data_IF_246597786184
#
_entry.id   IF_246597786184
#
_cell.length_a   1.000
_cell.length_b   1.000
_cell.length_c   1.000
_cell.angle_alpha   90.00
_cell.angle_beta   90.00
_cell.angle_gamma   90.00
#
_symmetry.space_group_name_H-M   'P 1'
#
loop_
_entity.id
_entity.type
_entity.pdbx_description
1 polymer ?
#
# COMPACT_ATOMS: atom_id res chain seq x y z
N UNK A 1 -33.90 22.30 -61.78
CA UNK A 1 -32.50 22.14 -61.16
C UNK A 1 -32.47 22.40 -59.53
N UNK A 2 -32.58 21.13 -58.95
CA UNK A 2 -32.61 20.96 -57.77
C UNK A 2 -31.27 20.83 -57.19
N UNK A 3 -30.58 21.26 -57.00
CA UNK A 3 -29.27 21.27 -56.31
C UNK A 3 -29.04 20.79 -54.86
N UNK A 4 -28.68 19.37 -54.74
CA UNK A 4 -28.65 18.37 -53.03
C UNK A 4 -27.60 19.19 -52.77
N UNK A 5 -27.36 20.12 -51.85
CA UNK A 5 -26.22 20.38 -50.95
C UNK A 5 -26.08 19.13 -49.44
N UNK A 6 -25.30 17.93 -50.22
CA UNK A 6 -25.09 16.85 -49.10
C UNK A 6 -24.14 17.55 -48.14
N UNK A 7 -24.08 18.23 -46.94
CA UNK A 7 -23.01 18.74 -46.24
C UNK A 7 -22.21 17.34 -45.12
N UNK A 8 -21.20 17.06 -45.67
CA UNK A 8 -20.15 15.78 -45.34
C UNK A 8 -20.24 16.34 -44.01
N UNK A 9 -20.56 16.00 -42.67
CA UNK A 9 -20.51 16.23 -40.90
C UNK A 9 -18.77 15.19 -41.27
N UNK A 10 -17.38 15.64 -40.98
CA UNK A 10 -16.03 15.01 -40.79
C UNK A 10 -16.43 15.11 -39.16
N UNK A 11 -17.02 13.69 -38.81
CA UNK A 11 -16.72 13.29 -36.86
C UNK A 11 -15.13 13.20 -37.13
N UNK A 12 -14.57 14.03 -36.38
CA UNK A 12 -13.15 14.43 -36.13
C UNK A 12 -13.19 13.53 -34.28
N UNK A 13 -13.19 12.07 -35.09
CA UNK A 13 -12.95 11.10 -33.34
C UNK A 13 -11.51 11.25 -32.85
N UNK A 14 -11.56 12.32 -31.83
CA UNK A 14 -10.41 12.55 -31.20
C UNK A 14 -10.44 11.06 -30.40
N UNK A 15 -9.27 10.44 -30.49
CA UNK A 15 -9.13 9.37 -29.18
C UNK A 15 -7.70 9.91 -28.39
N UNK A 16 -8.38 10.67 -27.51
CA UNK A 16 -7.95 10.77 -26.49
C UNK A 16 -7.53 9.46 -25.75
N UNK A 17 -6.64 8.78 -26.04
CA UNK A 17 -5.74 7.76 -25.02
C UNK A 17 -5.47 8.47 -23.66
N UNK A 18 -6.27 8.45 -22.69
CA UNK A 18 -5.76 8.62 -21.17
C UNK A 18 -4.60 8.10 -21.08
N UNK A 19 -3.32 7.94 -20.95
CA UNK A 19 -2.18 7.92 -20.99
C UNK A 19 -2.72 7.26 -19.35
N UNK A 20 -2.43 5.77 -19.29
CA UNK A 20 -2.68 4.88 -17.93
C UNK A 20 -1.12 4.65 -17.30
N UNK A 21 -1.28 4.44 -16.35
CA UNK A 21 0.25 3.88 -15.66
C UNK A 21 1.33 4.94 -15.56
N UNK A 22 0.73 6.06 -15.96
CA UNK A 22 1.60 7.61 -15.80
C UNK A 22 2.12 7.91 -14.27
N UNK A 23 1.36 7.67 -13.30
CA UNK A 23 1.47 8.49 -12.01
C UNK A 23 0.91 8.06 -11.21
N UNK A 24 1.38 8.15 -9.34
CA UNK A 24 0.53 7.22 -8.16
C UNK A 24 -0.72 7.64 -8.15
N UNK A 25 -1.01 6.68 -7.18
CA UNK A 25 -2.57 6.52 -7.34
C UNK A 25 -3.10 5.70 -5.77
N UNK A 26 -4.26 6.27 -5.47
CA UNK A 26 -4.55 5.77 -3.80
C UNK A 26 -4.79 3.56 -4.19
N UNK A 27 -4.24 2.78 -3.51
CA UNK A 27 -4.59 1.62 -3.33
C UNK A 27 -4.87 0.75 -2.38
N UNK A 28 -4.72 1.53 -1.00
CA UNK A 28 -5.73 1.61 0.00
C UNK A 28 -6.44 2.56 0.61
N UNK A 29 -7.47 2.39 1.60
CA UNK A 29 -8.17 3.15 2.33
C UNK A 29 -8.31 2.61 3.35
N UNK A 30 -7.77 2.92 4.73
CA UNK A 30 -7.91 2.55 5.90
C UNK A 30 -8.88 3.46 6.86
N UNK A 31 -10.14 3.17 6.87
CA UNK A 31 -10.66 3.59 8.24
C UNK A 31 -11.54 2.41 8.73
N UNK A 32 -10.73 2.08 10.08
CA UNK A 32 -10.14 1.18 11.17
C UNK A 32 -11.12 1.95 12.66
N UNK A 33 -10.71 1.09 13.45
CA UNK A 33 -11.61 1.28 15.20
C UNK A 33 -10.33 1.94 15.31
N UNK A 34 -11.21 3.47 16.38
CA UNK A 34 -10.06 3.97 17.15
C UNK A 34 -9.26 4.64 16.21
N UNK A 35 -7.28 4.80 16.18
CA UNK A 35 -6.66 5.81 15.79
C UNK A 35 -6.57 4.51 14.13
N UNK A 36 -6.97 3.66 14.24
CA UNK A 36 -6.44 2.83 12.74
C UNK A 36 -7.04 3.40 11.25
N UNK A 37 -5.79 4.26 11.12
CA UNK A 37 -6.26 5.32 10.01
C UNK A 37 -5.19 5.21 8.89
N UNK A 38 -5.16 4.97 7.83
CA UNK A 38 -3.66 4.38 7.10
C UNK A 38 -4.44 4.66 5.11
N UNK A 39 -3.51 5.22 4.29
CA UNK A 39 -3.85 5.45 3.03
C UNK A 39 -2.54 4.50 2.29
N UNK A 40 -2.16 3.67 1.37
CA UNK A 40 -1.19 3.34 0.67
C UNK A 40 -1.87 3.94 -0.60
N UNK A 41 -0.51 4.30 -1.08
CA UNK A 41 -0.62 5.11 -2.70
C UNK A 41 0.53 4.07 -3.07
N UNK A 42 0.25 3.58 -4.65
CA UNK A 42 1.22 2.56 -5.56
C UNK A 42 1.51 3.70 -6.94
N UNK A 43 2.89 3.06 -7.16
CA UNK A 43 3.22 3.26 -8.52
C UNK A 43 3.12 2.62 -9.37
N UNK A 44 2.16 2.68 -10.01
CA UNK A 44 2.10 1.73 -11.74
C UNK A 44 3.29 2.22 -12.72
N UNK A 45 4.22 2.97 -12.43
CA UNK A 45 5.45 3.07 -13.31
C UNK A 45 6.64 2.51 -13.24
N UNK A 46 7.53 2.32 -14.31
CA UNK A 46 8.43 2.02 -14.56
C UNK A 46 9.79 2.58 -13.63
N UNK A 47 9.78 3.96 -13.01
CA UNK A 47 10.32 4.44 -12.42
C UNK A 47 10.44 4.72 -11.35
N UNK A 48 11.27 4.97 -10.02
CA UNK A 48 11.22 5.37 -8.86
C UNK A 48 10.67 6.65 -8.57
N UNK A 49 9.99 7.35 -7.87
CA UNK A 49 8.80 8.26 -7.44
C UNK A 49 9.18 8.96 -6.56
N UNK A 50 9.84 10.43 -6.22
CA UNK A 50 9.99 11.33 -4.56
C UNK A 50 8.69 11.69 -4.58
N UNK A 51 8.67 11.34 -3.56
CA UNK A 51 6.95 11.59 -2.74
C UNK A 51 7.49 13.20 -2.33
N UNK A 52 8.43 13.82 -2.22
CA UNK A 52 8.54 15.07 -1.59
C UNK A 52 7.98 16.02 -2.39
N UNK A 53 7.61 15.58 -3.93
CA UNK A 53 6.55 16.48 -4.83
C UNK A 53 5.01 16.18 -4.98
N UNK A 54 4.75 15.45 -3.95
CA UNK A 54 3.68 15.31 -3.63
C UNK A 54 3.02 15.53 -2.05
N UNK A 55 1.62 15.61 -1.73
CA UNK A 55 0.82 15.83 -0.84
C UNK A 55 -0.92 15.24 -0.65
N UNK A 56 -0.90 14.52 0.38
CA UNK A 56 -2.24 14.30 1.11
C UNK A 56 -3.10 15.75 1.36
N UNK A 57 -4.14 15.96 0.74
CA UNK A 57 -5.02 16.68 1.57
C UNK A 57 -6.34 16.43 1.79
N UNK A 58 -6.93 16.80 3.03
CA UNK A 58 -8.01 16.36 3.58
C UNK A 58 -9.52 17.59 3.52
N UNK A 59 -10.21 16.96 3.00
CA UNK A 59 -11.16 18.28 3.51
C UNK A 59 -12.67 17.51 4.13
N UNK A 60 -12.86 18.12 5.35
CA UNK A 60 -13.49 17.47 6.45
C UNK A 60 -14.95 17.74 6.23
N UNK A 61 -15.76 16.78 6.35
CA UNK A 61 -17.47 16.87 6.24
C UNK A 61 -17.46 17.70 5.11
N UNK A 62 -17.44 17.29 3.86
CA UNK A 62 -18.26 18.28 2.68
C UNK A 62 -17.33 19.79 2.90
N UNK A 63 -16.48 19.85 3.58
CA UNK A 63 -15.57 20.84 3.85
C UNK A 63 -14.91 21.53 1.76
N UNK A 64 -14.18 22.74 1.89
CA UNK A 64 -13.52 23.24 0.38
C UNK A 64 -12.27 23.75 1.30
N UNK A 65 -11.92 23.67 2.46
CA UNK A 65 -10.57 23.88 3.44
C UNK A 65 -9.86 22.91 3.38
N UNK A 66 -8.61 22.27 2.63
CA UNK A 66 -7.85 21.41 2.70
C UNK A 66 -6.99 21.30 4.40
N UNK A 67 -6.75 20.28 5.26
CA UNK A 67 -5.44 19.89 5.81
C UNK A 67 -4.64 19.01 5.29
N UNK A 68 -3.59 20.03 4.73
CA UNK A 68 -2.50 19.26 4.10
C UNK A 68 -1.32 18.70 4.57
N UNK A 69 -0.78 17.41 4.42
CA UNK A 69 0.43 17.34 4.46
C UNK A 69 1.15 16.71 3.57
N UNK A 70 2.26 17.28 3.22
CA UNK A 70 3.23 16.94 1.95
C UNK A 70 3.96 15.60 2.69
N UNK A 71 3.90 15.42 1.71
CA UNK A 71 4.72 13.62 1.76
C UNK A 71 6.74 13.82 1.56
N UNK A 72 6.76 12.62 1.99
CA UNK A 72 8.50 12.58 1.74
C UNK A 72 8.98 10.88 1.84
N UNK A 73 10.20 10.73 1.23
CA UNK A 73 10.32 9.19 1.08
C UNK A 73 10.43 9.09 -0.76
N UNK A 74 10.77 7.69 -1.49
CA UNK A 74 10.67 7.16 -2.61
C UNK A 74 9.99 5.91 -2.68
N UNK A 75 9.43 5.91 -3.53
CA UNK A 75 8.50 4.78 -4.13
C UNK A 75 9.09 4.02 -5.29
N UNK A 76 9.10 2.93 -4.70
CA UNK A 76 10.17 2.08 -6.27
C UNK A 76 9.30 2.17 -7.16
N UNK A 77 9.20 1.47 -8.70
CA UNK A 77 8.60 0.82 -9.79
C UNK A 77 7.48 -0.32 -8.95
N UNK A 78 6.45 -0.18 -9.50
CA UNK A 78 5.42 -1.40 -8.96
C UNK A 78 5.34 -1.97 -7.73
N UNK A 79 5.59 -0.55 -6.82
CA UNK A 79 5.67 -1.03 -5.05
C UNK A 79 4.83 0.03 -4.52
N UNK A 80 4.15 -0.11 -3.54
CA UNK A 80 3.41 0.59 -2.59
C UNK A 80 4.08 1.28 -1.10
N UNK A 81 3.52 2.44 -1.34
CA UNK A 81 4.00 2.88 0.37
C UNK A 81 2.91 3.54 1.07
N UNK A 82 2.68 3.20 2.55
CA UNK A 82 1.82 3.23 3.13
C UNK A 82 2.37 4.38 4.00
N UNK A 83 1.17 5.29 4.27
CA UNK A 83 0.86 6.44 5.20
C UNK A 83 0.09 6.58 6.59
N UNK A 84 0.19 6.42 7.58
CA UNK A 84 -0.19 5.94 8.71
C UNK A 84 -0.37 7.26 9.57
N UNK A 85 -1.55 6.84 10.26
CA UNK A 85 -1.75 7.99 11.60
C UNK A 85 -0.67 7.92 12.75
N UNK A 86 0.45 9.18 12.78
CA UNK A 86 1.40 9.18 14.07
C UNK A 86 0.62 9.26 15.43
N UNK A 87 0.01 8.46 16.33
CA UNK A 87 -0.23 8.05 17.80
C UNK A 87 1.00 7.38 18.45
N UNK A 88 2.24 7.77 18.18
CA UNK A 88 3.31 6.93 18.93
C UNK A 88 3.80 8.09 19.56
N UNK A 89 3.32 8.25 20.86
CA UNK A 89 4.11 9.37 21.71
C UNK A 89 5.71 8.81 22.63
N UNK A 90 6.31 9.71 21.79
CA UNK A 90 7.93 9.14 22.14
C UNK A 90 8.11 9.30 23.71
N UNK A 91 7.61 10.44 24.27
CA UNK A 91 7.53 10.28 25.67
C UNK A 91 6.92 9.61 26.92
N UNK A 92 5.33 8.77 26.21
CA UNK A 92 4.21 8.16 27.17
C UNK A 92 4.24 8.78 27.65
N UNK A 93 3.61 9.95 27.62
CA UNK A 93 2.54 10.59 28.19
C UNK A 93 1.08 10.62 27.87
N UNK A 94 0.89 10.82 26.95
CA UNK A 94 -0.26 10.92 26.28
C UNK A 94 -1.03 9.28 26.68
N UNK A 95 -2.40 9.39 26.92
CA UNK A 95 -3.50 8.33 26.97
C UNK A 95 -3.68 7.94 25.92
N UNK A 96 -3.33 7.81 24.60
CA UNK A 96 -4.11 8.00 23.41
C UNK A 96 -3.90 6.41 22.49
N UNK A 97 -4.46 5.66 22.73
CA UNK A 97 -4.72 4.28 22.29
C UNK A 97 -3.82 4.24 20.83
N UNK A 98 -2.31 3.84 20.61
CA UNK A 98 -1.86 3.99 19.32
C UNK A 98 -2.42 2.76 18.68
N UNK A 99 -1.92 2.91 16.78
CA UNK A 99 -2.51 2.03 15.82
C UNK A 99 -2.03 0.29 16.20
N UNK A 100 -2.92 0.17 15.69
CA UNK A 100 -2.74 -1.22 16.25
C UNK A 100 -1.66 -1.69 15.63
N UNK A 101 -0.60 -2.57 17.12
CA UNK A 101 0.63 -2.95 16.87
C UNK A 101 0.66 -4.64 16.72
N UNK A 102 -0.60 -4.95 16.22
CA UNK A 102 -0.53 -6.65 16.17
C UNK A 102 -0.24 -7.37 17.22
N UNK A 103 -0.35 -7.06 19.01
CA UNK A 103 -0.38 -8.01 19.70
C UNK A 103 -2.30 -7.74 20.44
N UNK A 104 -2.37 -8.98 21.15
CA UNK A 104 -3.85 -9.36 21.49
C UNK A 104 -3.46 -9.87 22.91
N UNK A 105 -4.22 -9.40 23.93
CA UNK A 105 -4.19 -10.32 25.11
C UNK A 105 -5.72 -10.79 25.55
N UNK A 106 -5.93 -12.28 25.47
CA UNK A 106 -6.84 -12.62 26.06
C UNK A 106 -7.16 -13.38 27.49
N UNK A 107 -7.63 -13.53 28.41
CA UNK A 107 -7.40 -14.16 29.60
C UNK A 107 -7.95 -15.76 28.91
N UNK A 108 -6.91 -17.07 29.21
CA UNK A 108 -7.59 -18.46 28.93
C UNK A 108 -8.26 -18.79 29.60
N UNK A 109 -9.55 -19.45 29.34
CA UNK A 109 -10.76 -19.67 30.12
C UNK A 109 -10.62 -20.64 30.56
N UNK A 110 -9.48 -21.65 30.18
CA UNK A 110 -8.95 -22.89 31.28
C UNK A 110 -7.90 -22.58 32.62
N UNK A 111 -7.04 -21.58 32.40
CA UNK A 111 -6.38 -21.50 33.46
C UNK A 111 -6.35 -19.94 34.17
N UNK A 112 -7.08 -19.16 33.52
CA UNK A 112 -7.18 -17.82 33.87
C UNK A 112 -6.21 -16.99 33.94
N UNK A 113 -5.12 -17.18 33.04
CA UNK A 113 -4.20 -16.39 32.81
C UNK A 113 -4.43 -15.46 31.17
N UNK A 114 -3.46 -14.39 31.60
CA UNK A 114 -3.67 -13.48 30.18
C UNK A 114 -2.33 -13.57 29.55
N UNK A 115 -2.83 -14.39 27.93
CA UNK A 115 -1.96 -14.59 27.03
C UNK A 115 -1.63 -13.28 26.35
N UNK A 116 -1.03 -13.08 25.86
CA UNK A 116 -0.72 -11.85 24.42
C UNK A 116 0.25 -13.45 23.57
N UNK A 117 -0.75 -12.80 22.81
CA UNK A 117 -0.19 -13.17 21.14
C UNK A 117 0.43 -11.85 20.24
N UNK A 118 0.93 -12.32 19.29
CA UNK A 118 1.21 -11.38 18.24
C UNK A 118 0.80 -12.05 16.77
N UNK A 119 0.12 -11.13 15.72
CA UNK A 119 -0.34 -11.77 14.52
C UNK A 119 0.19 -10.64 13.71
N UNK A 120 0.91 -11.01 12.76
CA UNK A 120 1.59 -9.42 11.96
C UNK A 120 0.55 -9.27 11.01
N UNK A 121 -0.47 -10.13 10.53
CA UNK A 121 -1.63 -9.88 10.05
C UNK A 121 -2.33 -8.33 10.51
N UNK A 122 -2.47 -8.50 11.56
CA UNK A 122 -2.79 -6.85 12.15
C UNK A 122 -1.93 -5.89 13.13
N UNK A 123 -0.97 -6.28 12.76
CA UNK A 123 0.47 -5.13 12.91
C UNK A 123 0.22 -4.38 11.67
N UNK A 124 -1.10 -3.26 12.10
CA UNK A 124 -1.06 -2.22 10.81
C UNK A 124 0.26 -0.81 11.71
N UNK A 125 1.18 -0.93 12.06
CA UNK A 125 1.89 0.14 12.71
C UNK A 125 3.31 -0.73 12.36
N UNK A 126 3.54 -2.01 12.00
CA UNK A 126 4.22 -2.62 11.35
C UNK A 126 4.72 -2.22 9.50
N UNK A 127 3.39 -1.99 8.83
CA UNK A 127 3.04 -2.04 7.90
C UNK A 127 3.35 -0.31 7.08
N UNK A 128 3.73 0.62 8.12
CA UNK A 128 3.59 1.88 7.90
C UNK A 128 4.95 2.34 7.59
N UNK A 129 5.15 3.20 6.62
CA UNK A 129 6.41 3.68 6.34
C UNK A 129 6.69 5.09 6.32
N UNK A 130 5.24 5.92 6.53
CA UNK A 130 4.89 7.12 6.73
C UNK A 130 4.25 7.39 7.88
N UNK A 131 4.99 7.95 8.86
CA UNK A 131 4.02 8.50 9.88
C UNK A 131 3.50 9.91 10.27
N UNK A 132 2.60 10.35 10.06
CA UNK A 132 2.00 11.58 10.02
C UNK A 132 0.84 12.17 10.70
N UNK A 133 0.48 13.50 10.93
CA UNK A 133 -0.03 14.07 12.03
C UNK A 133 0.42 14.15 13.27
N UNK A 134 1.51 13.45 14.10
CA UNK A 134 1.17 13.54 15.30
C UNK A 134 0.87 14.34 16.25
N UNK A 135 0.18 14.24 17.23
CA UNK A 135 -0.47 14.54 18.36
C UNK A 135 0.79 14.17 19.64
N UNK A 136 1.75 15.83 19.76
CA UNK A 136 2.92 15.80 20.75
C UNK A 136 2.23 17.05 21.68
N UNK A 137 1.48 16.41 22.62
CA UNK A 137 0.53 16.67 23.63
C UNK A 137 2.04 17.47 24.51
N UNK A 138 2.40 18.59 24.51
CA UNK A 138 3.19 19.18 25.95
C UNK A 138 2.90 20.24 27.02
N UNK A 139 1.46 20.22 27.42
CA UNK A 139 1.00 21.68 27.73
C UNK A 139 0.12 21.56 28.54
N UNK A 140 -0.84 21.96 29.63
CA UNK A 140 -1.79 22.27 30.55
C UNK A 140 -2.75 22.71 29.15
N UNK A 141 -3.06 22.78 28.06
CA UNK A 141 -4.12 23.53 27.53
C UNK A 141 -4.64 22.43 26.37
N UNK A 142 -5.49 21.79 26.20
CA UNK A 142 -5.34 20.96 24.93
C UNK A 142 -5.82 21.60 23.95
N UNK A 143 -6.39 23.01 24.19
CA UNK A 143 -6.98 23.95 23.36
C UNK A 143 -5.75 24.77 22.51
N UNK A 144 -4.69 23.94 22.58
CA UNK A 144 -3.38 24.73 22.13
C UNK A 144 -2.77 24.07 21.04
N UNK A 145 -3.38 23.07 20.62
CA UNK A 145 -2.91 22.35 19.65
C UNK A 145 -3.60 22.77 17.71
N UNK A 146 -3.49 23.73 17.55
CA UNK A 146 -4.33 24.35 16.43
C UNK A 146 -3.57 24.34 15.50
N UNK A 147 -2.17 23.35 15.22
CA UNK A 147 -1.17 24.26 13.88
C UNK A 147 -1.04 23.24 13.26
N UNK A 148 -1.52 21.97 13.80
CA UNK A 148 -0.93 20.21 12.84
C UNK A 148 -1.64 20.48 11.41
N UNK A 149 -1.34 19.90 10.54
CA UNK A 149 -2.09 19.54 9.30
C UNK A 149 -3.12 17.82 10.28
N UNK A 150 -4.14 17.61 9.97
CA UNK A 150 -4.64 17.08 10.06
C UNK A 150 -5.24 15.71 9.19
N UNK A 151 -4.71 15.54 7.93
CA UNK A 151 -4.62 14.64 6.88
C UNK A 151 -5.40 13.25 7.14
N UNK A 152 -4.55 12.61 8.03
CA UNK A 152 -4.79 11.32 8.47
C UNK A 152 -5.89 11.06 9.71
N UNK A 153 -6.61 12.11 10.02
CA UNK A 153 -7.30 12.09 10.79
C UNK A 153 -8.94 12.23 10.08
N UNK A 154 -8.56 11.26 9.17
CA UNK A 154 -10.36 11.25 8.25
C UNK A 154 -11.31 10.07 8.96
N UNK A 155 -12.30 10.54 8.87
CA UNK A 155 -14.03 9.46 8.75
C UNK A 155 -14.56 9.29 7.68
N UNK A 156 -15.67 8.38 7.84
CA UNK A 156 -16.15 7.77 6.80
C UNK A 156 -16.34 8.70 5.71
N UNK A 157 -16.84 10.10 5.87
CA UNK A 157 -17.60 10.97 5.23
C UNK A 157 -16.72 12.27 4.89
N UNK A 158 -15.24 12.03 5.17
CA UNK A 158 -14.23 12.99 4.90
C UNK A 158 -13.85 12.81 3.03
N UNK A 159 -13.64 13.48 2.14
CA UNK A 159 -12.94 13.24 1.03
C UNK A 159 -11.37 14.02 1.32
N UNK A 160 -10.50 12.95 0.31
CA UNK A 160 -8.86 13.13 0.48
C UNK A 160 -8.72 13.50 -1.19
N UNK A 161 -7.64 14.01 -1.29
CA UNK A 161 -6.70 14.16 -2.60
C UNK A 161 -5.31 13.72 -2.35
N UNK A 162 -4.98 13.29 -3.47
CA UNK A 162 -3.29 13.19 -3.48
C UNK A 162 -2.88 13.89 -4.89
N UNK A 163 -2.19 14.79 -4.49
CA UNK A 163 -1.92 16.46 -5.20
C UNK A 163 -0.38 16.16 -5.31
N UNK A 164 -0.31 16.89 -6.65
CA UNK A 164 1.55 17.53 -6.29
C UNK A 164 1.47 18.83 -6.37
N UNK A 165 3.11 19.00 -5.28
CA UNK A 165 2.85 20.56 -5.04
C UNK A 165 3.49 21.34 -5.71
N UNK A 166 2.76 22.19 -5.93
CA UNK A 166 3.07 23.56 -6.78
C UNK A 166 2.16 24.13 -7.36
N UNK A 167 2.17 25.30 -7.74
CA UNK A 167 1.02 26.96 -8.14
C UNK A 167 -0.12 26.19 -8.75
N UNK A 168 -0.28 25.22 -9.26
CA UNK A 168 -1.94 24.93 -9.20
C UNK A 168 -2.44 23.94 -8.19
N UNK A 169 -1.78 22.99 -7.55
CA UNK A 169 -1.68 21.63 -6.63
C UNK A 169 -2.50 20.74 -7.58
N UNK A 170 -2.49 20.25 -8.90
CA UNK A 170 -2.57 19.33 -9.60
C UNK A 170 -2.99 17.82 -8.97
N UNK A 171 -4.40 17.61 -8.43
CA UNK A 171 -4.95 16.59 -8.22
C UNK A 171 -4.89 15.42 -9.31
N UNK A 172 -4.11 14.06 -8.48
CA UNK A 172 -3.38 13.37 -9.12
C UNK A 172 -4.63 12.05 -9.01
N UNK A 173 -5.15 11.60 -7.66
CA UNK A 173 -6.22 10.90 -6.91
C UNK A 173 -7.14 11.52 -6.38
N UNK A 174 -8.24 11.16 -6.23
CA UNK A 174 -9.45 11.01 -4.61
C UNK A 174 -10.11 10.28 -4.59
N UNK A 175 -10.31 10.07 -3.02
CA UNK A 175 -11.46 9.33 -2.43
C UNK A 175 -12.79 10.32 -2.23
N UNK A 176 -13.61 10.64 -2.48
CA UNK A 176 -14.80 10.97 -1.60
C UNK A 176 -15.16 11.93 -3.25
N UNK A 177 -16.15 13.41 -2.64
CA UNK A 177 -15.46 14.44 -3.24
C UNK A 177 -15.76 15.70 -2.55
N UNK A 178 -15.16 16.33 -3.05
CA UNK A 178 -14.82 17.63 -2.13
C UNK A 178 -15.77 18.86 -2.35
N UNK A 179 -16.41 19.38 -1.22
CA UNK A 179 -17.30 19.85 -1.49
C UNK A 179 -18.81 19.57 -1.01
N UNK A 180 -19.09 17.84 -0.55
CA UNK A 180 -19.82 17.31 -0.50
C UNK A 180 -19.75 16.35 0.65
N UNK A 181 -20.70 16.17 1.97
CA UNK A 181 -21.14 15.99 2.99
C UNK A 181 -21.71 14.15 2.51
N UNK A 182 -21.65 13.28 2.56
CA UNK A 182 -22.47 12.25 2.15
C UNK A 182 -22.96 11.79 3.23
N UNK A 183 -22.97 12.46 4.97
CA UNK A 183 -23.22 12.12 6.22
C UNK A 183 -22.60 11.16 6.60
N UNK A 184 -22.87 9.71 6.88
CA UNK A 184 -21.91 9.12 7.51
C UNK A 184 -20.86 8.16 6.63
N UNK A 185 -20.81 8.34 5.55
CA UNK A 185 -20.06 7.29 5.00
C UNK A 185 -20.33 7.70 3.28
N UNK A 186 -19.17 7.71 2.53
CA UNK A 186 -19.59 7.20 1.05
C UNK A 186 -20.48 5.85 0.87
N UNK A 187 -21.03 5.95 -0.54
CA UNK A 187 -22.55 4.87 -0.28
C UNK A 187 -22.42 4.09 -1.69
N UNK A 188 -22.65 2.80 -1.69
CA UNK A 188 -22.96 2.15 -2.75
C UNK A 188 -24.82 2.75 -3.23
N UNK A 189 -24.94 2.89 -4.55
CA UNK A 189 -26.43 3.13 -5.46
C UNK A 189 -27.71 2.58 -3.96
N UNK A 190 -27.20 1.45 -3.15
CA UNK A 190 -28.23 1.47 -1.83
C UNK A 190 -28.02 1.72 -1.10
N UNK A 191 -27.02 2.51 -0.83
CA UNK A 191 -26.95 3.22 0.65
C UNK A 191 -26.25 2.58 1.60
N UNK A 192 -25.34 1.54 1.36
CA UNK A 192 -24.29 0.41 2.29
C UNK A 192 -23.15 1.25 2.53
N UNK A 193 -23.02 1.45 3.30
CA UNK A 193 -21.56 2.34 4.12
C UNK A 193 -20.23 1.48 3.38
N UNK A 194 -19.52 2.53 2.76
CA UNK A 194 -18.52 1.91 2.20
C UNK A 194 -16.83 2.77 2.66
N UNK A 195 -16.68 3.65 3.23
CA UNK A 195 -15.52 4.14 3.60
C UNK A 195 -15.80 4.12 5.19
N UNK A 196 -16.48 4.47 6.24
CA UNK A 196 -16.55 4.34 7.74
C UNK A 196 -17.08 2.55 7.85
N UNK A 197 -15.78 2.69 8.87
CA UNK A 197 -15.29 1.19 9.28
C UNK A 197 -14.75 0.19 8.33
N UNK A 198 -14.24 0.82 7.23
CA UNK A 198 -14.05 -0.11 6.03
C UNK A 198 -12.79 -0.26 6.13
N UNK A 199 -11.99 -1.39 5.68
CA UNK A 199 -10.49 -1.48 4.40
C UNK A 199 -11.38 -1.33 2.89
N UNK A 200 -10.63 -0.38 2.03
CA UNK A 200 -11.23 -0.47 0.47
C UNK A 200 -10.01 -0.80 -0.04
N UNK A 201 -10.16 -1.31 -0.70
CA UNK A 201 -8.72 -1.73 -1.72
C UNK A 201 -9.18 -1.70 -3.12
N UNK A 202 -8.44 -1.13 -4.24
CA UNK A 202 -8.72 -0.51 -5.45
C UNK A 202 -8.50 -1.98 -6.09
N UNK A 203 -9.58 -1.45 -7.11
CA UNK A 203 -9.42 -2.38 -8.20
C UNK A 203 -8.16 -2.74 -9.11
N UNK A 204 -7.75 -3.98 -9.47
CA UNK A 204 -6.42 -4.04 -10.73
C UNK A 204 -6.84 -3.66 -12.31
N UNK A 205 -8.02 -3.58 -11.99
CA UNK A 205 -8.45 -2.69 -13.25
C UNK A 205 -8.21 -1.07 -13.24
N UNK A 206 -8.45 -0.58 -12.62
CA UNK A 206 -7.74 0.91 -12.05
C UNK A 206 -6.76 0.99 -12.18
N UNK A 207 -6.50 1.77 -13.29
CA UNK A 207 -4.56 2.05 -13.98
C UNK A 207 -4.01 3.15 -13.54
N UNK A 208 -5.19 4.24 -13.14
CA UNK A 208 -4.86 5.85 -12.93
C UNK A 208 -5.96 6.18 -11.98
N UNK A 209 -5.33 7.06 -11.51
CA UNK A 209 -6.36 8.35 -10.41
C UNK A 209 -7.19 8.83 -11.16
N UNK A 210 -8.33 9.55 -10.24
CA UNK A 210 -9.21 10.29 -10.47
C UNK A 210 -8.24 11.96 -10.20
N UNK A 211 -8.28 12.32 -11.74
CA UNK A 211 -7.50 14.08 -11.63
C UNK A 211 -8.58 15.06 -11.40
N UNK A 212 -9.85 14.33 -11.35
CA UNK A 212 -11.38 15.62 -10.91
C UNK A 212 -12.03 15.54 -10.15
N UNK A 213 -12.66 16.47 -9.29
CA UNK A 213 -13.33 16.13 -8.59
C UNK A 213 -14.86 15.98 -8.71
N UNK A 214 -15.17 15.05 -8.48
CA UNK A 214 -16.09 13.97 -9.37
C UNK A 214 -17.61 14.57 -9.34
N UNK A 215 -18.91 14.48 -10.05
CA UNK A 215 -20.02 14.82 -9.74
C UNK A 215 -20.54 14.37 -9.10
N UNK A 216 -20.44 12.79 -8.83
CA UNK A 216 -21.44 11.42 -7.81
C UNK A 216 -19.55 11.04 -7.81
N UNK A 217 -19.10 10.32 -6.07
CA UNK A 217 -18.42 9.31 -5.70
C UNK A 217 -19.58 8.24 -5.48
N UNK A 218 -18.88 7.41 -6.25
CA UNK A 218 -19.91 5.60 -6.06
C UNK A 218 -18.54 5.05 -5.88
N UNK A 219 -18.03 4.76 -4.33
CA UNK A 219 -16.61 3.72 -4.49
C UNK A 219 -16.46 2.40 -5.28
N UNK A 220 -18.27 1.88 -5.58
CA UNK A 220 -18.14 0.24 -6.03
C UNK A 220 -17.27 0.93 -7.54
N UNK A 221 -17.63 1.51 -8.01
CA UNK A 221 -16.53 1.79 -9.68
C UNK A 221 -14.79 1.62 -9.56
N UNK A 222 -14.77 1.68 -8.62
CA UNK A 222 -13.26 1.77 -8.16
C UNK A 222 -12.40 1.04 -7.05
N UNK A 223 -13.35 0.58 -6.00
CA UNK A 223 -12.94 -0.38 -4.98
C UNK A 223 -13.65 -1.40 -4.31
N UNK A 224 -13.18 -2.40 -3.78
CA UNK A 224 -13.65 -3.16 -3.41
C UNK A 224 -13.94 -3.03 -2.00
N UNK A 225 -14.30 -3.08 -1.16
CA UNK A 225 -14.59 -2.91 0.23
C UNK A 225 -14.09 -4.76 0.86
N UNK A 226 -13.68 -4.85 2.26
CA UNK A 226 -13.11 -5.70 3.51
C UNK A 226 -14.14 -4.77 4.86
N UNK A 227 -14.04 -6.08 5.47
CA UNK A 227 -14.39 -5.25 7.09
C UNK A 227 -12.96 -4.85 7.49
N UNK A 228 -13.68 -4.00 8.62
CA UNK A 228 -13.05 -3.11 9.67
C UNK A 228 -11.51 -3.47 9.77
N UNK A 229 -10.31 -3.16 10.03
CA UNK A 229 -9.11 -3.38 10.59
C UNK A 229 -8.40 -4.73 9.68
N UNK A 230 -8.61 -4.59 8.00
CA UNK A 230 -8.07 -5.39 7.41
C UNK A 230 -7.09 -4.89 6.91
N UNK A 231 -5.80 -5.64 7.15
CA UNK A 231 -4.46 -4.86 6.39
C UNK A 231 -3.38 -5.56 5.91
N UNK A 232 -4.39 -6.79 5.65
CA UNK A 232 -3.59 -8.03 5.01
C UNK A 232 -2.72 -7.90 3.43
N UNK A 233 -3.51 -6.97 2.83
CA UNK A 233 -3.43 -5.91 1.26
C UNK A 233 -2.35 -4.75 1.75
N UNK A 234 -1.83 -4.24 2.67
CA UNK A 234 -0.70 -3.14 2.71
C UNK A 234 0.28 -3.54 2.40
N UNK A 235 1.44 -2.73 1.55
CA UNK A 235 3.00 -3.71 1.03
C UNK A 235 2.44 -4.39 -0.11
N UNK A 236 1.46 -4.38 -1.06
CA UNK A 236 1.03 -4.46 -2.70
C UNK A 236 0.06 -4.09 -2.97
N UNK A 237 -0.09 -3.87 -4.25
CA UNK A 237 -0.82 -3.56 -5.15
C UNK A 237 -0.88 -4.73 -6.83
N UNK A 238 -2.10 -5.08 -6.84
CA UNK A 238 -2.39 -5.99 -8.04
C UNK A 238 -2.77 -4.69 -9.38
N UNK A 239 -1.88 -4.59 -10.45
CA UNK A 239 -2.21 -3.54 -11.05
C UNK A 239 -2.37 -3.96 -12.73
N UNK A 240 -3.54 -3.90 -13.60
CA UNK A 240 -3.49 -4.01 -14.89
C UNK A 240 -2.53 -3.33 -15.97
N UNK A 241 -1.89 -2.90 -15.23
CA UNK A 241 -1.05 -1.85 -16.04
C UNK A 241 -0.50 -2.25 -17.20
N UNK A 242 0.12 -3.52 -16.79
CA UNK A 242 0.62 -4.48 -18.56
C UNK A 242 -0.91 -5.26 -18.23
N UNK A 243 -1.27 -4.99 -19.43
CA UNK A 243 -2.03 -5.91 -20.03
C UNK A 243 -0.84 -7.13 -20.36
N UNK A 244 -0.90 -8.31 -20.23
CA UNK A 244 0.26 -8.84 -20.41
C UNK A 244 -0.35 -10.45 -21.09
N UNK A 245 0.02 -9.73 -22.58
CA UNK A 245 0.59 -11.27 -23.17
C UNK A 245 2.12 -11.88 -22.79
N UNK A 246 2.39 -11.42 -21.66
CA UNK A 246 3.38 -12.21 -20.84
C UNK A 246 2.59 -12.08 -19.37
N UNK A 247 2.58 -13.27 -19.20
CA UNK A 247 2.49 -14.22 -17.75
C UNK A 247 3.82 -13.62 -17.30
N UNK A 248 3.83 -12.69 -16.82
CA UNK A 248 4.84 -11.91 -15.66
C UNK A 248 4.50 -12.22 -14.59
N UNK A 249 4.38 -13.19 -13.85
CA UNK A 249 4.65 -14.17 -12.35
C UNK A 249 5.69 -12.91 -11.90
N UNK A 250 4.61 -11.90 -11.27
CA UNK A 250 5.62 -10.72 -10.72
C UNK A 250 6.43 -11.47 -10.01
N UNK A 251 7.75 -11.39 -10.08
CA UNK A 251 8.80 -11.99 -9.76
C UNK A 251 9.60 -11.89 -7.86
N UNK A 252 8.23 -12.72 -7.35
CA UNK A 252 8.35 -14.04 -5.96
C UNK A 252 9.75 -14.93 -6.36
N UNK A 253 9.72 -15.42 -7.37
CA UNK A 253 10.54 -16.47 -8.06
C UNK A 253 11.95 -16.39 -8.19
N UNK A 254 12.83 -16.91 -7.85
CA UNK A 254 14.04 -16.96 -7.68
C UNK A 254 14.29 -18.69 -8.28
N UNK A 255 15.38 -18.22 -9.75
CA UNK A 255 15.96 -19.39 -10.20
C UNK A 255 16.80 -20.54 -9.80
N UNK A 256 16.70 -21.48 -9.39
CA UNK A 256 17.36 -22.25 -8.45
C UNK A 256 17.80 -23.62 -8.93
N UNK A 257 18.86 -24.00 -9.48
CA UNK A 257 19.05 -25.19 -10.19
C UNK A 257 20.18 -25.83 -9.69
N UNK A 258 20.67 -27.00 -9.50
CA UNK A 258 19.47 -28.26 -9.76
C UNK A 258 18.90 -27.71 -8.48
N UNK A 259 17.28 -28.40 -8.76
CA UNK A 259 16.51 -28.95 -7.78
C UNK A 259 15.25 -29.70 -8.06
N UNK A 260 15.29 -31.03 -8.00
CA UNK A 260 16.12 -30.66 -6.58
C UNK A 260 17.99 -31.59 -6.88
N UNK A 261 18.61 -31.52 -6.10
CA UNK A 261 19.88 -30.95 -5.75
C UNK A 261 20.10 -32.47 -5.71
N UNK A 262 21.52 -33.30 -6.01
CA UNK A 262 22.10 -34.54 -5.73
C UNK A 262 23.94 -34.12 -4.59
N UNK A 263 23.85 -32.99 -4.11
CA UNK A 263 24.86 -32.99 -2.96
C UNK A 263 26.38 -32.46 -3.59
N UNK A 264 26.11 -31.09 -4.20
CA UNK A 264 27.49 -30.59 -4.65
C UNK A 264 27.34 -29.19 -4.11
N UNK A 265 26.79 -28.33 -5.44
CA UNK A 265 26.36 -26.99 -5.27
C UNK A 265 25.16 -26.74 -5.94
N UNK A 266 24.50 -25.89 -5.52
CA UNK A 266 22.88 -25.01 -5.96
C UNK A 266 23.36 -23.80 -6.68
N UNK A 267 22.85 -23.46 -8.19
CA UNK A 267 23.12 -22.10 -8.48
C UNK A 267 21.95 -21.66 -8.56
N UNK A 268 21.89 -19.94 -7.81
CA UNK A 268 20.87 -18.87 -7.77
C UNK A 268 21.03 -18.09 -8.41
N UNK A 269 20.06 -17.97 -9.34
CA UNK A 269 19.87 -16.53 -10.71
C UNK A 269 18.76 -15.78 -9.91
N UNK A 270 18.89 -14.25 -10.16
CA UNK A 270 17.82 -13.86 -9.45
C UNK A 270 18.17 -12.21 -10.92
N UNK A 271 16.86 -11.89 -10.69
CA UNK A 271 16.86 -10.74 -12.09
C UNK A 271 17.98 -9.54 -11.20
N UNK A 272 17.65 -9.29 -10.12
CA UNK A 272 18.16 -8.19 -9.33
C UNK A 272 19.59 -9.00 -8.84
N UNK A 273 20.50 -7.80 -8.51
CA UNK A 273 21.80 -8.03 -7.54
C UNK A 273 21.44 -9.17 -6.17
N UNK A 274 21.96 -10.26 -5.78
CA UNK A 274 21.85 -10.79 -4.65
C UNK A 274 22.60 -9.96 -3.90
N UNK A 275 22.15 -8.99 -2.48
CA UNK A 275 22.79 -8.79 -1.29
C UNK A 275 23.31 -9.54 -0.16
N UNK A 276 22.17 -10.58 -0.28
CA UNK A 276 21.86 -11.96 0.71
C UNK A 276 21.70 -12.84 0.69
N UNK A 277 22.02 -14.26 1.33
CA UNK A 277 21.60 -15.63 0.93
C UNK A 277 21.48 -16.40 2.28
N UNK A 278 20.10 -17.06 2.93
CA UNK A 278 20.05 -18.36 4.05
C UNK A 278 19.39 -18.96 3.44
N UNK A 279 19.86 -20.22 4.13
CA UNK A 279 18.84 -21.69 4.40
C UNK A 279 18.61 -21.85 5.43
N UNK A 280 17.47 -22.32 5.60
CA UNK A 280 16.51 -22.77 6.53
C UNK A 280 15.98 -24.06 6.23
N UNK A 281 16.16 -25.12 7.80
CA UNK A 281 15.29 -26.31 7.54
C UNK A 281 14.20 -25.77 7.90
N UNK A 282 13.37 -27.30 7.62
CA UNK A 282 11.84 -27.37 7.99
C UNK A 282 11.48 -27.29 9.30
N UNK A 283 12.34 -27.26 10.36
CA UNK A 283 12.22 -26.57 11.78
C UNK A 283 12.68 -25.13 11.91
N UNK A 284 12.47 -24.09 10.76
CA UNK A 284 12.98 -22.75 10.70
C UNK A 284 14.40 -22.43 11.48
N UNK A 285 15.28 -23.40 11.33
CA UNK A 285 16.66 -22.89 12.19
C UNK A 285 17.49 -22.76 10.78
N UNK A 286 18.16 -21.41 11.11
CA UNK A 286 18.94 -20.89 10.24
C UNK A 286 20.06 -21.58 9.98
N UNK A 287 20.08 -22.43 8.78
CA UNK A 287 21.57 -23.05 8.77
C UNK A 287 22.80 -22.41 8.03
N UNK A 288 22.37 -21.75 7.17
CA UNK A 288 23.56 -20.80 6.41
C UNK A 288 22.82 -19.51 6.12
N UNK A 289 23.71 -18.09 6.62
CA UNK A 289 23.34 -17.13 6.09
C UNK A 289 25.05 -15.87 5.35
N UNK A 290 24.99 -16.08 4.56
CA UNK A 290 26.26 -15.24 4.02
C UNK A 290 25.44 -13.55 3.11
N UNK A 291 26.79 -12.88 3.30
CA UNK A 291 26.28 -11.18 2.53
C UNK A 291 27.14 -11.97 1.26
N UNK A 292 26.68 -11.24 -0.46
CA UNK A 292 27.29 -11.68 -1.51
C UNK A 292 27.42 -10.49 -2.03
N UNK A 293 28.78 -10.21 -3.25
CA UNK A 293 28.95 -9.15 -4.02
C UNK A 293 27.81 -8.44 -5.13
N UNK A 294 27.40 -8.36 -4.62
CA UNK A 294 25.81 -8.09 -5.72
C UNK A 294 25.63 -8.52 -7.09
N UNK A 295 25.73 -9.74 -6.82
CA UNK A 295 25.72 -10.74 -8.09
C UNK A 295 24.09 -10.97 -8.83
N UNK A 296 24.08 -10.94 -9.28
CA UNK A 296 22.81 -11.73 -9.93
C UNK A 296 22.63 -13.15 -10.13
N UNK A 297 23.79 -13.74 -10.49
CA UNK A 297 23.98 -15.13 -10.20
C UNK A 297 24.85 -15.49 -8.91
N UNK A 298 24.35 -16.73 -7.88
CA UNK A 298 25.90 -16.99 -7.28
C UNK A 298 25.51 -18.69 -7.16
N UNK A 299 26.38 -19.22 -7.17
CA UNK A 299 26.56 -20.72 -6.95
C UNK A 299 27.04 -20.90 -5.02
N UNK A 300 26.42 -21.73 -4.48
CA UNK A 300 26.57 -21.99 -2.96
C UNK A 300 26.43 -23.47 -2.47
N UNK A 301 26.96 -24.03 -1.67
CA UNK A 301 27.11 -25.33 -1.10
C UNK A 301 25.85 -26.03 -0.59
N UNK A 302 24.92 -26.83 -1.47
CA UNK A 302 24.14 -27.15 -1.00
C UNK A 302 23.89 -27.98 0.41
N UNK A 303 23.14 -28.31 1.21
CA UNK A 303 23.01 -28.78 2.90
C UNK A 303 23.60 -30.42 2.57
N UNK A 304 24.32 -30.41 3.57
CA UNK A 304 25.14 -32.03 3.61
C UNK A 304 23.95 -33.08 4.54
N UNK A 305 22.55 -33.12 4.51
CA UNK A 305 21.50 -33.60 4.80
C UNK A 305 20.15 -34.30 3.92
N UNK A 306 20.19 -34.79 3.52
CA UNK A 306 18.87 -34.88 2.29
C UNK A 306 17.75 -34.56 3.09
N UNK A 307 16.77 -33.58 2.25
CA UNK A 307 15.82 -33.16 2.93
C UNK A 307 15.14 -32.15 2.22
N UNK A 308 14.21 -31.24 2.60
CA UNK A 308 13.96 -30.34 2.09
C UNK A 308 14.00 -29.33 3.27
N UNK A 309 14.32 -27.72 2.34
CA UNK A 309 14.63 -26.67 2.47
C UNK A 309 14.20 -25.72 2.29
N UNK A 310 14.66 -24.10 3.11
CA UNK A 310 13.71 -23.02 2.28
C UNK A 310 15.07 -22.16 2.28
N UNK A 311 15.20 -21.60 0.82
CA UNK A 311 16.30 -20.72 0.24
C UNK A 311 15.42 -19.85 0.25
N UNK A 312 16.16 -18.54 0.87
CA UNK A 312 15.90 -16.71 1.00
C UNK A 312 17.31 -16.15 0.14
N UNK A 313 17.01 -15.15 -0.41
CA UNK A 313 17.87 -14.34 -1.09
C UNK A 313 16.85 -12.81 -0.54
N UNK A 314 18.15 -11.84 -0.29
CA UNK A 314 17.69 -10.25 -0.10
C UNK A 314 18.36 -9.55 -1.86
N UNK A 315 17.35 -9.06 -1.68
CA UNK A 315 17.72 -7.73 -3.16
C UNK A 315 17.39 -6.29 -2.90
N UNK A 316 17.90 -5.53 -3.68
CA UNK A 316 17.15 -4.04 -3.18
C UNK A 316 15.80 -4.43 -3.16
N UNK A 317 15.25 -5.07 -3.76
CA UNK A 317 13.50 -5.10 -4.00
C UNK A 317 12.75 -5.30 -2.07
N UNK A 318 13.56 -6.32 -1.68
CA UNK A 318 13.31 -7.58 -0.50
C UNK A 318 13.91 -8.77 -0.66
N UNK A 319 13.32 -9.55 0.07
CA UNK A 319 13.39 -11.22 0.34
C UNK A 319 12.17 -11.61 -1.00
N UNK A 320 13.22 -12.48 -1.51
CA UNK A 320 12.72 -13.83 -2.46
C UNK A 320 12.68 -15.16 -1.46
N UNK A 321 12.01 -16.00 -1.65
CA UNK A 321 12.04 -17.22 -1.33
C UNK A 321 11.87 -18.55 -2.31
N UNK A 322 12.79 -19.75 -1.86
CA UNK A 322 12.49 -20.79 -3.08
C UNK A 322 12.67 -22.27 -1.82
N UNK A 323 11.80 -23.18 -2.41
CA UNK A 323 11.62 -24.35 -1.78
C UNK A 323 13.15 -25.35 -2.60
N UNK A 324 13.80 -25.55 -1.62
CA UNK A 324 14.80 -27.04 -2.71
C UNK A 324 14.95 -28.06 -2.00
N UNK A 325 14.98 -28.82 -2.73
CA UNK A 325 14.91 -30.57 -2.00
C UNK A 325 16.48 -31.26 -2.47
N UNK A 326 16.75 -31.56 -1.18
CA UNK A 326 18.37 -32.52 -1.47
C UNK A 326 18.21 -33.91 -1.54
N UNK A 327 18.03 -34.23 -2.42
CA UNK A 327 18.25 -35.56 -2.81
C UNK A 327 19.70 -36.82 -2.59
#
# INVERSE_FOLDING_TARGET
>A
MKHFLTSLFILLSVNLSQAQCTDLFFSEYIEGWSNNKALEIYNPTNQSIDLSAYSISRYSNGGTSPSTTQLSGFIEPFSTFVIGLDKRDPNGEGYEAPMWDGYYTYTDSITGEDITTYNSENDLQSKIDLFVNPIYYFGTNPDSAAAFPTSLYFNGNDAITLEMVGGTGAVIDLIGKVGEDPGAAWTDDEGNYWTKDHTLIRKSTITSGVTGNPITFNPTTEWDSLSVNTFINLGFHDCDCFNNNHLVENTKSINVFPNPSTMQNITIKNNTAIQSYSIQNKLGQIILHKYVNNLNTIEIPAPNIKGIYFLSIKDLYGIKAETIIIQ
#
